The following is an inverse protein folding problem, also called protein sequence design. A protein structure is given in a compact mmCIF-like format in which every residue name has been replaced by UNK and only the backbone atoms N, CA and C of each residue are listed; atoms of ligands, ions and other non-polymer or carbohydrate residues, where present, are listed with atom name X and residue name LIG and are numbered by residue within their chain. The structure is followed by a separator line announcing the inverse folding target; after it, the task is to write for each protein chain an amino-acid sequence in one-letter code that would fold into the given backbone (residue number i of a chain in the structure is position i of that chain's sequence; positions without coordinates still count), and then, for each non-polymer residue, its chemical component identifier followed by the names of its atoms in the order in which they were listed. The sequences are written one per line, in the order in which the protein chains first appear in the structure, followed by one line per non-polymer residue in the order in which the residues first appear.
data_IF_515362114274
#
_entry.id   IF_515362114274
#
_cell.length_a   1.000
_cell.length_b   1.000
_cell.length_c   1.000
_cell.angle_alpha   90.00
_cell.angle_beta   90.00
_cell.angle_gamma   90.00
#
_symmetry.space_group_name_H-M   'P 1'
#
loop_
_entity.id
_entity.type
_entity.pdbx_description
1 polymer ?
#
# COMPACT_ATOMS: atom_id res chain seq x y z
N UNK A 1 10.42 -6.89 -6.55
CA UNK A 1 9.90 -7.31 -8.00
C UNK A 1 9.85 -8.49 -8.12
N UNK A 2 10.10 -9.76 -7.35
CA UNK A 2 10.13 -11.13 -7.52
C UNK A 2 9.37 -11.50 -6.30
N UNK A 3 8.41 -10.72 -5.70
CA UNK A 3 7.42 -11.46 -4.39
C UNK A 3 5.92 -11.30 -4.91
N UNK A 4 5.62 -10.13 -5.67
CA UNK A 4 4.67 -10.33 -6.67
C UNK A 4 4.07 -11.06 -7.71
N UNK A 5 5.16 -11.85 -8.16
CA UNK A 5 5.29 -12.89 -9.31
C UNK A 5 4.81 -13.84 -8.55
N UNK A 6 5.39 -14.20 -7.16
CA UNK A 6 5.60 -15.60 -6.02
C UNK A 6 4.28 -15.56 -5.84
N UNK A 7 3.23 -14.60 -5.61
CA UNK A 7 2.00 -14.43 -5.11
C UNK A 7 1.16 -15.08 -5.91
N UNK A 8 1.10 -14.12 -7.30
CA UNK A 8 0.11 -15.14 -8.25
C UNK A 8 0.33 -16.58 -8.90
N UNK A 9 1.85 -16.77 -8.79
CA UNK A 9 2.26 -18.27 -9.57
C UNK A 9 1.88 -19.12 -7.93
N UNK A 10 1.92 -18.57 -7.16
CA UNK A 10 1.58 -19.83 -5.84
C UNK A 10 0.26 -20.66 -6.11
N UNK A 11 -0.75 -19.52 -6.21
CA UNK A 11 -2.40 -19.35 -6.13
C UNK A 11 -3.05 -19.60 -7.42
N UNK A 12 -2.57 -19.05 -8.36
CA UNK A 12 -3.15 -19.64 -9.82
C UNK A 12 -3.71 -18.65 -10.10
N UNK A 13 -4.07 -17.35 -9.60
CA UNK A 13 -4.80 -16.34 -9.19
C UNK A 13 -4.30 -15.09 -10.48
N UNK A 14 -4.90 -14.91 -11.79
CA UNK A 14 -4.83 -13.26 -12.53
C UNK A 14 -4.74 -12.16 -11.80
N UNK A 15 -6.35 -12.59 -11.34
CA UNK A 15 -6.76 -11.11 -10.62
C UNK A 15 -6.16 -10.75 -9.47
N UNK A 16 -4.94 -11.65 -8.24
CA UNK A 16 -4.60 -11.62 -7.27
C UNK A 16 -3.28 -10.16 -7.40
N UNK A 17 -3.53 -9.48 -6.31
CA UNK A 17 -2.73 -7.95 -5.99
C UNK A 17 -2.97 -7.93 -4.64
N UNK A 18 -2.17 -6.82 -4.57
CA UNK A 18 -1.50 -6.66 -2.83
C UNK A 18 -2.61 -5.32 -2.66
N UNK A 19 -3.66 -5.35 -1.46
CA UNK A 19 -4.12 -4.19 -1.06
C UNK A 19 -3.68 -3.30 0.00
N UNK A 20 -3.33 -1.94 -0.47
CA UNK A 20 -3.37 -0.94 0.57
C UNK A 20 -3.94 -0.42 1.16
N UNK A 21 -4.21 -0.41 2.43
CA UNK A 21 -5.22 0.07 3.71
C UNK A 21 -4.83 1.30 4.12
N UNK A 22 -5.54 1.95 4.91
CA UNK A 22 -5.17 3.25 5.90
C UNK A 22 -5.99 2.16 7.38
N UNK A 23 -5.17 1.99 8.40
CA UNK A 23 -6.12 2.14 9.69
C UNK A 23 -5.50 2.66 10.69
N UNK A 24 -6.85 3.18 11.55
CA UNK A 24 -6.36 3.98 12.42
C UNK A 24 -5.77 2.89 13.91
N UNK A 25 -4.58 3.16 13.78
CA UNK A 25 -3.73 2.46 14.94
C UNK A 25 -2.46 2.60 14.91
N UNK A 26 -1.43 2.81 15.95
CA UNK A 26 0.15 2.92 15.89
C UNK A 26 0.32 4.18 17.12
N UNK A 27 1.38 4.32 17.31
CA UNK A 27 1.95 5.74 18.53
C UNK A 27 1.05 6.92 17.84
N UNK A 28 1.23 6.98 16.53
CA UNK A 28 1.10 8.29 15.85
C UNK A 28 -0.54 8.30 14.91
N UNK A 29 -1.32 7.59 15.16
CA UNK A 29 -3.27 8.18 14.96
C UNK A 29 -3.12 6.88 13.90
N UNK A 30 -2.94 6.83 12.80
CA UNK A 30 -2.88 6.16 11.26
C UNK A 30 -1.60 5.34 10.49
N UNK A 31 -2.27 4.22 10.60
CA UNK A 31 -0.91 2.96 10.40
C UNK A 31 -1.15 2.93 9.03
N UNK A 32 -0.48 2.09 7.49
CA UNK A 32 -0.64 1.81 6.61
C UNK A 32 -0.02 0.28 6.66
N UNK A 33 -1.29 -0.12 6.14
CA UNK A 33 -1.34 -1.86 6.10
C UNK A 33 -1.53 -2.59 4.43
N UNK A 34 -0.90 -3.28 4.37
CA UNK A 34 -0.30 -4.24 3.04
C UNK A 34 -0.85 -5.16 3.58
N UNK A 35 -1.86 -6.14 2.36
CA UNK A 35 -2.50 -7.56 2.51
C UNK A 35 -2.57 -7.47 1.27
N UNK A 36 -2.79 -9.07 1.03
CA UNK A 36 -2.95 -9.68 -0.41
C UNK A 36 -4.69 -9.55 -0.92
N UNK A 37 -4.44 -9.14 -1.73
CA UNK A 37 -5.69 -9.15 -2.71
C UNK A 37 -6.09 -10.66 -3.67
N UNK A 38 -7.38 -10.57 -3.60
CA UNK A 38 -8.15 -11.98 -4.10
C UNK A 38 -7.81 -11.44 -5.97
N UNK A 39 -8.59 -10.21 -5.55
CA UNK A 39 -9.36 -9.31 -6.79
C UNK A 39 -10.00 -7.94 -5.63
N UNK A 40 -10.51 -7.59 -7.16
CA UNK A 40 -10.70 -5.45 -6.78
C UNK A 40 -12.09 -5.66 -6.23
N UNK A 41 -12.83 -5.11 -5.13
CA UNK A 41 -13.89 -4.96 -4.65
C UNK A 41 -14.57 -3.36 -5.86
N UNK A 42 -15.64 -3.66 -5.66
CA UNK A 42 -16.32 -2.17 -6.56
C UNK A 42 -16.12 -0.75 -6.32
N UNK A 43 -15.81 -0.19 -5.19
CA UNK A 43 -15.27 0.91 -4.38
C UNK A 43 -13.38 0.93 -4.66
N UNK A 44 -12.85 -0.25 -4.70
CA UNK A 44 -11.60 -0.07 -4.90
C UNK A 44 -10.82 0.49 -6.19
N UNK A 45 -10.02 1.29 -5.96
CA UNK A 45 -9.30 2.10 -6.77
C UNK A 45 -7.93 0.68 -7.12
N UNK A 46 -7.95 0.55 -8.21
CA UNK A 46 -7.18 -0.30 -9.32
C UNK A 46 -5.68 0.47 -9.79
N UNK A 47 -4.39 0.45 -9.16
CA UNK A 47 -3.12 0.77 -9.91
C UNK A 47 -2.71 -0.69 -10.43
N UNK A 48 -1.64 -0.54 -11.36
CA UNK A 48 -0.62 -0.94 -12.12
C UNK A 48 0.80 -0.29 -11.79
N UNK A 49 1.75 -1.03 -11.87
CA UNK A 49 3.09 -0.46 -12.01
C UNK A 49 3.00 -1.13 -13.47
N UNK A 50 3.71 -0.05 -14.20
CA UNK A 50 4.32 0.14 -15.44
C UNK A 50 5.01 -1.09 -15.97
N UNK A 51 5.72 -1.85 -15.22
CA UNK A 51 7.34 -2.62 -15.69
C UNK A 51 7.07 -4.12 -14.74
N UNK A 52 6.04 -4.40 -14.07
CA UNK A 52 5.44 -5.54 -13.42
C UNK A 52 4.34 -6.13 -13.17
N UNK A 53 3.82 -7.03 -13.94
CA UNK A 53 2.79 -7.60 -14.00
C UNK A 53 2.94 -9.66 -13.79
N UNK A 54 2.02 -10.12 -13.31
CA UNK A 54 0.71 -9.20 -12.25
C UNK A 54 1.43 -8.34 -11.21
N UNK A 55 0.51 -6.83 -11.48
CA UNK A 55 0.76 -5.63 -9.89
C UNK A 55 -0.23 -5.31 -9.58
N UNK A 56 -1.46 -5.86 -9.38
CA UNK A 56 -2.06 -5.44 -9.42
C UNK A 56 -2.66 -5.00 -7.77
N UNK A 57 -2.60 -3.67 -7.77
CA UNK A 57 -2.42 -2.63 -6.37
C UNK A 57 -3.95 -1.84 -6.24
N UNK A 58 -5.01 -2.39 -5.50
CA UNK A 58 -6.05 -2.13 -5.12
C UNK A 58 -6.27 -1.37 -4.08
N UNK A 59 -6.79 -0.04 -3.80
CA UNK A 59 -6.48 0.72 -2.65
C UNK A 59 -7.98 1.49 -2.49
N UNK A 60 -8.77 0.41 -1.27
CA UNK A 60 -10.51 1.03 -0.69
C UNK A 60 -10.69 2.81 -0.78
N UNK A 61 -11.94 3.10 -1.26
CA UNK A 61 -11.94 4.68 -1.29
C UNK A 61 -11.77 5.17 0.16
N UNK A 62 -11.67 4.63 1.12
CA UNK A 62 -11.67 5.05 2.71
C UNK A 62 -10.19 5.93 2.56
N UNK A 63 -9.49 4.83 2.26
CA UNK A 63 -7.77 4.93 2.22
C UNK A 63 -7.61 5.69 1.36
N UNK A 64 -8.10 5.52 -0.08
CA UNK A 64 -7.74 6.55 -1.24
C UNK A 64 -7.97 8.71 -0.61
N UNK A 65 -9.20 8.25 0.08
CA UNK A 65 -8.81 9.90 0.60
C UNK A 65 -8.17 10.21 1.76
N UNK A 66 -7.57 9.38 2.19
CA UNK A 66 -6.66 9.48 3.19
C UNK A 66 -5.07 9.70 2.58
N UNK A 67 -4.75 9.12 1.66
CA UNK A 67 -3.42 9.09 1.21
C UNK A 67 -3.87 9.85 -0.55
N UNK A 68 -4.35 10.67 -0.34
CA UNK A 68 -4.75 11.14 -1.97
C UNK A 68 -3.49 12.17 -1.95
N UNK A 69 -3.06 12.03 -3.41
CA UNK A 69 -1.45 12.72 -3.30
C UNK A 69 -0.13 11.94 -2.99
N UNK A 70 -0.66 11.20 -2.06
CA UNK A 70 0.71 10.52 -1.39
C UNK A 70 1.48 9.54 -2.77
N UNK A 71 2.80 9.50 -2.35
CA UNK A 71 3.24 8.27 -3.55
C UNK A 71 3.56 7.12 -2.37
N UNK A 72 3.03 5.80 -3.40
CA UNK A 72 3.59 4.13 -2.74
C UNK A 72 4.84 4.15 -3.38
N UNK A 73 6.03 4.02 -2.43
CA UNK A 73 7.14 3.37 -2.91
C UNK A 73 6.77 1.70 -2.07
N UNK A 74 8.27 1.10 -3.17
CA UNK A 74 8.37 -0.43 -2.47
C UNK A 74 9.69 -0.62 -2.24
N UNK A 75 10.10 -0.64 -1.06
CA UNK A 75 11.50 -0.56 -0.51
C UNK A 75 11.78 -2.33 -0.72
N UNK A 76 13.31 -2.70 -1.36
CA UNK A 76 13.36 -4.03 -0.88
C UNK A 76 14.69 -3.75 0.05
N UNK A 77 14.66 -4.20 0.99
CA UNK A 77 15.44 -4.24 2.28
C UNK A 77 16.27 -6.03 2.20
N UNK A 78 17.31 -6.16 3.05
CA UNK A 78 18.14 -7.72 3.01
C UNK A 78 17.51 -7.72 3.64
N UNK A 79 16.50 -7.42 4.75
CA UNK A 79 15.58 -8.24 5.94
C UNK A 79 14.09 -8.72 5.37
N UNK A 80 13.93 -7.72 4.10
CA UNK A 80 12.66 -7.74 4.00
C UNK A 80 11.94 -6.71 2.87
N UNK A 81 11.09 -7.12 2.11
CA UNK A 81 10.27 -5.89 1.33
C UNK A 81 9.31 -5.39 2.23
N UNK A 82 9.25 -4.14 2.10
CA UNK A 82 7.91 -3.14 2.41
C UNK A 82 7.45 -1.98 1.23
N UNK A 83 6.09 -2.03 1.70
CA UNK A 83 5.46 -0.71 0.76
C UNK A 83 5.78 0.50 1.62
N UNK A 84 6.29 1.20 1.62
CA UNK A 84 6.32 2.43 1.92
C UNK A 84 5.41 3.84 1.41
N UNK A 85 4.62 4.17 2.16
CA UNK A 85 3.79 5.66 1.80
C UNK A 85 4.77 7.31 2.17
N UNK A 86 5.22 7.66 0.80
CA UNK A 86 5.98 9.13 1.13
C UNK A 86 5.01 9.77 0.34
N UNK A 87 5.55 11.53 0.86
CA UNK A 87 4.95 12.52 0.77
C UNK A 87 3.09 12.30 0.41
N UNK A 88 2.68 11.84 1.15
CA UNK A 88 1.19 12.16 1.99
C UNK A 88 0.80 13.52 2.08
N UNK A 89 0.01 14.43 1.08
CA UNK A 89 -0.23 15.55 1.67
C UNK A 89 -1.27 15.78 2.96
N UNK A 90 -2.13 14.84 3.02
CA UNK A 90 -2.80 14.37 4.56
C UNK A 90 -2.14 14.58 5.45
N UNK A 91 -0.92 14.07 5.54
CA UNK A 91 0.50 13.35 6.93
C UNK A 91 0.45 15.10 7.25
N UNK A 92 0.19 15.15 9.01
CA UNK A 92 0.76 16.32 9.75
C UNK A 92 1.90 16.24 10.43
N UNK A 93 3.37 16.24 10.22
CA UNK A 93 4.58 16.65 10.97
C UNK A 93 5.18 15.54 9.95
N UNK A 94 6.88 15.71 10.38
CA UNK A 94 7.32 14.46 9.58
C UNK A 94 7.52 13.04 10.02
N UNK A 95 7.31 12.33 8.45
CA UNK A 95 7.65 10.84 9.16
C UNK A 95 8.37 10.39 10.59
N UNK A 96 8.29 9.40 11.11
CA UNK A 96 8.53 9.01 12.50
C UNK A 96 9.44 8.23 11.62
N UNK A 97 10.72 8.41 12.34
CA UNK A 97 11.63 7.56 11.18
C UNK A 97 12.02 5.80 11.16
N UNK A 98 10.72 5.39 11.20
CA UNK A 98 10.17 3.90 10.48
C UNK A 98 9.30 4.02 9.13
N UNK A 99 8.54 5.35 9.24
CA UNK A 99 8.15 5.26 7.69
C UNK A 99 6.84 4.54 7.77
N UNK A 100 6.15 3.91 8.92
CA UNK A 100 4.91 2.93 8.72
C UNK A 100 3.66 3.72 9.46
N UNK A 101 3.85 4.52 10.21
CA UNK A 101 2.45 5.46 10.73
C UNK A 101 2.82 7.01 10.88
N UNK A 102 1.81 7.55 10.72
CA UNK A 102 1.74 9.27 10.69
C UNK A 102 0.02 9.72 11.34
N UNK A 103 -0.03 11.20 11.34
CA UNK A 103 -1.24 11.97 12.06
C UNK A 103 -2.28 12.43 10.73
N UNK A 104 -2.97 12.22 10.85
CA UNK A 104 -4.13 13.19 9.70
C UNK A 104 -3.87 14.65 10.50
N UNK A 105 -3.58 15.70 8.97
CA UNK A 105 -3.25 17.02 8.57
C UNK A 105 -5.22 17.59 9.06
N UNK A 106 -6.16 17.49 10.49
CA UNK A 106 -7.12 18.13 10.50
C UNK A 106 -6.75 19.86 10.73
#
# INVERSE_FOLDING_TARGET
MQQLRSITERRNNPKAGVRVSVESGGCHGYQYKVTYAEGREPNDYLFSHPSVRPSHIVVDAVSMALMNGATVDFAREIIGSQFRIVDNPQAKGGNCGCGVSWELKI
#
